data_IF_959510016139
#
_entry.id   IF_959510016139
#
_cell.length_a   1.000
_cell.length_b   1.000
_cell.length_c   1.000
_cell.angle_alpha   90.00
_cell.angle_beta   90.00
_cell.angle_gamma   90.00
#
_symmetry.space_group_name_H-M   'P 1'
#
loop_
_entity.id
_entity.type
_entity.pdbx_description
1 polymer ?
#
# COMPACT_ATOMS: atom_id res chain seq x y z
N UNK A 1 -14.27 1.32 9.46
CA UNK A 1 -14.18 2.59 8.54
C UNK A 1 -13.08 2.90 7.25
N UNK A 2 -12.52 1.31 7.53
CA UNK A 2 -11.32 1.04 6.47
C UNK A 2 -12.02 0.04 4.99
N UNK A 3 -12.92 -0.37 5.21
CA UNK A 3 -13.57 -1.01 4.13
C UNK A 3 -14.65 -0.29 3.49
N UNK A 4 -15.10 0.86 3.36
CA UNK A 4 -15.30 1.93 2.99
C UNK A 4 -14.17 2.52 1.84
N UNK A 5 -13.53 2.87 2.50
CA UNK A 5 -12.25 3.31 1.66
C UNK A 5 -11.75 2.35 0.57
N UNK A 6 -11.51 0.92 0.86
CA UNK A 6 -11.05 -0.11 0.37
C UNK A 6 -12.20 -0.05 -0.81
N UNK A 7 -13.55 0.29 -0.86
CA UNK A 7 -14.76 -0.07 -1.88
C UNK A 7 -14.22 1.52 -3.12
N UNK A 8 -14.00 2.54 -2.38
CA UNK A 8 -13.61 3.69 -3.28
C UNK A 8 -12.76 3.40 -4.59
N UNK A 9 -11.82 2.88 -4.23
CA UNK A 9 -10.54 1.91 -5.01
C UNK A 9 -10.52 0.36 -5.34
N UNK A 10 -11.60 0.15 -5.32
CA UNK A 10 -12.06 -1.44 -5.72
C UNK A 10 -11.62 -1.80 -6.96
N UNK A 11 -11.30 -0.66 -7.77
CA UNK A 11 -11.07 -1.23 -9.22
C UNK A 11 -9.15 -0.75 -9.58
N UNK A 12 -8.62 -0.37 -8.19
CA UNK A 12 -6.93 -1.01 -8.18
C UNK A 12 -7.02 -2.17 -8.18
N UNK A 13 -5.71 -2.35 -8.55
CA UNK A 13 -4.75 -3.95 -8.43
C UNK A 13 -3.88 -3.20 -7.13
N UNK A 14 -3.81 -1.53 -6.69
CA UNK A 14 -2.42 -1.61 -6.16
C UNK A 14 -2.46 -0.43 -5.31
N UNK A 15 -2.16 -0.71 -4.16
CA UNK A 15 -1.89 0.99 -3.00
C UNK A 15 -0.74 0.76 -2.28
N UNK A 16 -0.28 1.81 -3.03
CA UNK A 16 1.50 2.42 -2.42
C UNK A 16 0.83 3.54 -1.51
N UNK A 17 1.28 3.43 -0.13
CA UNK A 17 1.76 4.44 0.95
C UNK A 17 2.60 4.43 1.75
N UNK A 18 2.61 5.70 1.99
CA UNK A 18 3.92 6.18 3.62
C UNK A 18 3.79 4.98 4.59
N UNK A 19 2.47 4.64 4.70
CA UNK A 19 2.15 4.12 6.35
C UNK A 19 0.53 3.85 6.56
N UNK A 20 0.66 3.21 7.22
CA UNK A 20 -1.13 2.70 7.60
C UNK A 20 -0.85 1.73 9.18
N UNK A 21 -1.94 2.12 9.93
CA UNK A 21 -2.08 0.63 10.89
C UNK A 21 -2.35 -0.44 10.22
N UNK A 22 -2.19 -1.36 11.32
CA UNK A 22 -2.60 -2.55 10.82
C UNK A 22 -3.66 -3.53 10.29
N UNK A 23 -5.04 -3.06 11.40
CA UNK A 23 -6.43 -2.90 10.53
C UNK A 23 -6.70 -2.77 9.66
N UNK A 24 -6.32 -1.08 9.33
CA UNK A 24 -6.40 -0.35 7.91
C UNK A 24 -5.73 -1.44 6.40
N UNK A 25 -4.48 -2.06 7.00
CA UNK A 25 -3.60 -2.44 6.04
C UNK A 25 -4.20 -4.25 5.65
N UNK A 26 -4.69 -4.97 6.56
CA UNK A 26 -5.56 -5.95 6.62
C UNK A 26 -7.16 -5.77 5.58
N UNK A 27 -7.50 -4.68 6.19
CA UNK A 27 -8.66 -4.25 5.50
C UNK A 27 -8.39 -4.08 3.72
N UNK A 28 -7.13 -3.58 3.25
CA UNK A 28 -7.32 -3.72 2.17
C UNK A 28 -6.63 -4.97 1.35
N UNK A 29 -5.99 -5.74 2.25
CA UNK A 29 -5.23 -6.64 1.48
C UNK A 29 -6.48 -7.59 1.00
N UNK A 30 -7.70 -7.69 2.41
CA UNK A 30 -8.81 -8.66 2.36
C UNK A 30 -10.10 -8.03 1.23
N UNK A 31 -9.84 -6.78 0.51
CA UNK A 31 -10.47 -6.66 -0.39
C UNK A 31 -9.94 -6.58 -1.77
N UNK A 32 -8.80 -7.43 -1.50
CA UNK A 32 -8.06 -7.69 -3.08
C UNK A 32 -6.77 -6.91 -3.53
N UNK A 33 -6.60 -5.66 -2.56
CA UNK A 33 -5.51 -5.03 -3.02
C UNK A 33 -4.07 -5.53 -2.74
N UNK A 34 -3.39 -5.61 -3.83
CA UNK A 34 -1.96 -5.48 -2.97
C UNK A 34 -1.76 -4.18 -2.39
N UNK A 35 -0.71 -3.97 -1.09
CA UNK A 35 -0.89 -2.95 -0.27
C UNK A 35 0.94 -3.03 0.12
N UNK A 36 1.35 -2.12 -0.57
CA UNK A 36 2.96 -1.84 -0.36
C UNK A 36 3.32 -0.73 1.27
N UNK A 37 3.78 -0.70 1.75
CA UNK A 37 4.24 0.35 2.62
C UNK A 37 5.76 0.76 2.20
N UNK A 38 6.07 2.03 1.57
CA UNK A 38 7.30 2.73 1.75
C UNK A 38 7.57 3.86 2.41
N UNK A 39 9.31 4.21 2.14
CA UNK A 39 9.68 5.50 2.61
C UNK A 39 10.17 6.75 1.36
N UNK A 40 9.73 6.27 0.28
CA UNK A 40 9.50 7.11 -0.85
C UNK A 40 8.96 8.67 -0.85
N UNK A 41 9.53 9.74 -0.07
CA UNK A 41 8.58 10.71 -0.39
C UNK A 41 8.21 11.24 -1.63
N UNK A 42 8.50 11.00 -2.87
CA UNK A 42 7.96 11.42 -4.18
C UNK A 42 7.17 10.51 -4.13
N UNK A 43 5.96 10.93 -5.27
CA UNK A 43 4.58 10.05 -6.06
C UNK A 43 5.90 8.92 -7.23
N UNK A 44 6.42 9.94 -7.91
CA UNK A 44 7.37 10.13 -9.27
C UNK A 44 8.28 8.78 -8.81
N UNK A 45 8.79 8.69 -7.75
CA UNK A 45 10.09 7.87 -7.24
C UNK A 45 9.29 6.34 -6.83
N UNK A 46 8.19 6.51 -6.22
CA UNK A 46 6.91 5.54 -5.52
C UNK A 46 6.91 4.93 -6.54
N UNK A 47 6.09 5.27 -7.95
CA UNK A 47 5.72 4.76 -8.78
C UNK A 47 7.01 4.04 -9.95
N UNK A 48 7.72 4.91 -10.14
CA UNK A 48 9.12 4.48 -10.62
C UNK A 48 9.52 3.01 -10.33
N UNK A 49 9.81 3.37 -9.14
CA UNK A 49 10.49 1.82 -8.12
C UNK A 49 9.67 0.44 -8.40
N UNK A 50 8.12 0.84 -8.73
CA UNK A 50 7.38 0.22 -8.61
C UNK A 50 7.20 -0.39 -9.93
N UNK A 51 7.17 0.10 -10.71
CA UNK A 51 7.51 -0.36 -12.28
C UNK A 51 8.82 -0.94 -12.51
N UNK A 52 9.97 -0.14 -11.98
CA UNK A 52 11.38 -1.14 -12.48
C UNK A 52 11.57 -2.64 -11.54
N UNK A 53 10.29 -2.62 -10.54
CA UNK A 53 10.64 -3.97 -9.85
C UNK A 53 11.29 -3.85 -8.29
N UNK A 54 11.82 -2.14 -7.86
CA UNK A 54 12.66 -2.48 -7.18
C UNK A 54 11.73 -1.51 -5.42
N UNK A 55 10.96 -1.37 -5.66
CA UNK A 55 10.01 -1.34 -4.37
C UNK A 55 10.29 -1.91 -3.28
N UNK A 56 10.10 -1.83 -2.31
CA UNK A 56 9.76 -2.71 -0.90
C UNK A 56 8.76 -2.37 -0.20
N UNK A 57 8.32 -3.69 0.03
CA UNK A 57 7.06 -3.41 1.21
C UNK A 57 7.97 -3.37 2.42
N UNK A 58 7.56 -2.21 3.07
CA UNK A 58 8.11 -1.95 4.36
C UNK A 58 7.09 -2.49 5.35
N UNK A 59 5.75 -2.81 5.47
CA UNK A 59 5.35 -3.44 6.35
C UNK A 59 5.86 -4.38 7.73
N UNK A 60 6.18 -5.44 7.35
CA UNK A 60 6.85 -6.38 7.96
C UNK A 60 8.25 -5.57 8.99
N UNK A 61 8.57 -4.89 8.35
CA UNK A 61 9.95 -4.19 9.22
C UNK A 61 9.46 -2.67 9.99
N UNK A 62 7.69 -2.54 9.99
CA UNK A 62 7.47 -1.43 10.68
C UNK A 62 6.78 -1.79 11.64
N UNK A 63 6.05 -3.16 11.87
CA UNK A 63 5.21 -3.94 12.83
C UNK A 63 6.30 -4.77 13.78
N UNK A 64 7.13 -3.99 14.31
CA UNK A 64 7.83 -4.35 15.29
C UNK A 64 7.95 -3.32 16.76
#
# INVERSE_FOLDING_TARGET
>A
RHGMMAAEISDCDILIAGGMGSGAYESFKAAGLEVILTDYDSIEEAVTGYIEGKIKNLYEERTD
#
